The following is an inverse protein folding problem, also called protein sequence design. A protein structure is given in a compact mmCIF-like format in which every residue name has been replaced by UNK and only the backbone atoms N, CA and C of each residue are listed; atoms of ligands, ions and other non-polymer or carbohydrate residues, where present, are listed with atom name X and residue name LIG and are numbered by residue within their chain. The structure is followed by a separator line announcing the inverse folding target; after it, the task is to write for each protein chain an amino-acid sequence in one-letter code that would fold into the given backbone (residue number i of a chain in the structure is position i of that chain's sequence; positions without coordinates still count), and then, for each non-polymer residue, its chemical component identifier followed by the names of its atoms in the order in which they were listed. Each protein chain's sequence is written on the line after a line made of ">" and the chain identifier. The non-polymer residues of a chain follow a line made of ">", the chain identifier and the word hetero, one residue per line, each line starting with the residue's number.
data_IF_390228014680
#
_entry.id   IF_390228014680
#
_cell.length_a   1.000
_cell.length_b   1.000
_cell.length_c   1.000
_cell.angle_alpha   90.00
_cell.angle_beta   90.00
_cell.angle_gamma   90.00
#
_symmetry.space_group_name_H-M   'P 1'
#
loop_
_entity.id
_entity.type
_entity.pdbx_description
1 polymer ?
#
# COMPACT_ATOMS: atom_id res chain seq x y z
N UNK A 1 1.02 -8.70 -1.54
CA UNK A 1 1.91 -8.14 -1.41
C UNK A 1 1.25 -6.80 -0.94
N UNK A 2 1.28 -5.18 -0.77
CA UNK A 2 0.69 -4.67 -0.39
C UNK A 2 -0.41 -3.91 -0.87
N UNK A 3 0.12 -3.51 -2.54
CA UNK A 3 -0.87 -3.16 -3.54
C UNK A 3 -1.25 -4.58 -4.46
N UNK A 4 -1.47 -5.38 -3.67
CA UNK A 4 -2.45 -6.79 -4.58
C UNK A 4 -3.77 -6.33 -4.20
N UNK A 5 -4.23 -6.62 -5.08
CA UNK A 5 -5.85 -6.48 -5.36
C UNK A 5 -6.48 -7.83 -6.11
N UNK A 6 -6.14 -7.76 -7.52
CA UNK A 6 -6.61 -8.70 -8.01
C UNK A 6 -6.89 -10.68 -7.56
N UNK A 7 -5.52 -10.67 -7.05
CA UNK A 7 -5.70 -12.01 -6.88
C UNK A 7 -6.56 -12.35 -5.17
N UNK A 8 -6.37 -11.40 -4.44
CA UNK A 8 -6.89 -11.48 -3.28
C UNK A 8 -9.01 -11.23 -3.66
N UNK A 9 -9.30 -10.73 -4.75
CA UNK A 9 -10.59 -10.92 -5.54
C UNK A 9 -10.77 -12.23 -5.88
N UNK A 10 -9.80 -12.79 -6.24
CA UNK A 10 -10.46 -14.03 -6.66
C UNK A 10 -10.57 -15.12 -5.43
N UNK A 11 -9.77 -15.46 -4.44
CA UNK A 11 -10.00 -16.10 -3.30
C UNK A 11 -10.68 -15.20 -2.31
N UNK A 12 -11.39 -13.96 -1.87
CA UNK A 12 -11.81 -13.68 -0.33
C UNK A 12 -12.59 -12.84 -0.94
N UNK A 13 -13.54 -12.66 -2.68
CA UNK A 13 -14.68 -11.98 -3.16
C UNK A 13 -15.94 -12.61 -2.09
N UNK A 14 -15.82 -14.07 -1.37
CA UNK A 14 -16.82 -14.76 -0.43
C UNK A 14 -16.79 -14.22 0.99
N UNK A 15 -15.85 -13.64 1.50
CA UNK A 15 -15.70 -13.58 2.95
C UNK A 15 -15.33 -11.88 3.05
N UNK A 16 -16.07 -11.12 3.44
CA UNK A 16 -15.60 -9.65 3.64
C UNK A 16 -14.52 -9.18 5.04
N UNK A 17 -14.65 -10.57 6.08
CA UNK A 17 -13.99 -10.21 7.04
C UNK A 17 -12.22 -10.10 6.60
N UNK A 18 -11.85 -10.71 5.56
CA UNK A 18 -10.10 -10.57 4.83
C UNK A 18 -10.25 -9.67 4.00
N UNK A 19 -11.17 -8.77 3.37
CA UNK A 19 -10.52 -8.14 2.26
C UNK A 19 -9.47 -7.06 2.87
N UNK A 20 -8.67 -6.89 1.41
CA UNK A 20 -7.76 -6.11 1.56
C UNK A 20 -7.93 -4.87 0.90
N UNK A 21 -6.93 -3.60 2.06
CA UNK A 21 -7.42 -2.22 2.21
C UNK A 21 -7.64 -1.88 0.53
N UNK A 22 -6.82 -2.11 -0.65
CA UNK A 22 -6.65 -2.15 -1.81
C UNK A 22 -8.63 -2.17 -2.53
N UNK A 23 -9.38 -2.81 -1.82
CA UNK A 23 -10.45 -3.47 -2.37
C UNK A 23 -11.44 -2.09 -1.73
N UNK A 24 -11.64 -1.71 -0.58
CA UNK A 24 -12.58 -0.67 -0.15
C UNK A 24 -12.04 1.13 -1.29
N UNK A 25 -11.04 0.98 -1.73
CA UNK A 25 -10.63 1.65 -2.70
C UNK A 25 -11.54 1.88 -4.05
N UNK A 26 -11.16 0.33 -4.14
CA UNK A 26 -12.14 0.22 -5.67
C UNK A 26 -13.64 0.39 -5.68
N UNK A 27 -14.08 -0.17 -4.63
CA UNK A 27 -15.51 0.44 -4.51
C UNK A 27 -15.95 1.59 -4.70
N UNK A 28 -14.88 2.33 -4.64
CA UNK A 28 -15.46 3.73 -4.74
C UNK A 28 -15.05 4.31 -5.74
N UNK A 29 -14.03 3.31 -7.17
CA UNK A 29 -13.98 3.64 -8.53
C UNK A 29 -15.22 2.95 -8.77
N UNK A 30 -15.72 1.87 -8.74
CA UNK A 30 -16.54 0.67 -9.42
C UNK A 30 -18.09 0.72 -9.30
N UNK A 31 -18.47 0.80 -7.63
CA UNK A 31 -19.83 1.07 -7.46
C UNK A 31 -20.49 2.01 -7.07
N UNK A 32 -19.69 2.98 -6.64
CA UNK A 32 -20.03 4.53 -6.48
C UNK A 32 -18.77 5.31 -7.01
N UNK A 33 -18.95 6.35 -7.99
CA UNK A 33 -17.48 6.76 -8.24
C UNK A 33 -18.05 8.11 -7.37
N UNK A 34 -16.75 8.42 -6.14
CA UNK A 34 -16.57 9.50 -5.58
C UNK A 34 -14.66 10.16 -5.69
N UNK A 35 -14.73 10.86 -6.66
CA UNK A 35 -13.54 11.62 -7.21
C UNK A 35 -12.66 11.65 -5.85
N UNK A 36 -12.71 12.28 -5.37
CA UNK A 36 -12.38 12.68 -3.71
C UNK A 36 -12.58 11.91 -2.99
N UNK A 37 -13.48 10.83 -2.76
CA UNK A 37 -13.48 9.74 -1.40
C UNK A 37 -11.77 8.71 -2.35
N UNK A 38 -11.33 8.69 -4.04
CA UNK A 38 -10.59 7.98 -4.19
C UNK A 38 -9.04 8.66 -3.94
N UNK A 39 -9.07 9.65 -4.02
CA UNK A 39 -8.03 10.38 -4.13
C UNK A 39 -7.49 9.88 -2.55
N UNK A 40 -8.23 10.56 -1.23
CA UNK A 40 -7.80 10.69 -0.15
C UNK A 40 -8.07 9.06 0.44
N UNK A 41 -8.64 8.18 0.34
CA UNK A 41 -8.17 6.84 0.53
C UNK A 41 -7.03 6.74 -0.15
N UNK A 42 -6.46 6.76 -1.39
CA UNK A 42 -5.35 6.48 -2.02
C UNK A 42 -4.07 6.77 -1.14
N UNK A 43 -4.13 8.24 -0.62
CA UNK A 43 -3.08 8.85 0.45
C UNK A 43 -3.43 7.79 1.44
N UNK A 44 -4.28 8.04 2.46
CA UNK A 44 -4.32 7.00 3.49
C UNK A 44 -3.68 5.70 3.69
N UNK A 45 -3.77 5.13 2.12
CA UNK A 45 -3.41 3.56 1.82
C UNK A 45 -2.05 3.91 1.70
N UNK A 46 -1.01 4.84 1.81
CA UNK A 46 -0.08 5.04 1.51
C UNK A 46 0.29 5.66 2.50
N UNK A 47 -0.22 5.67 3.78
CA UNK A 47 0.48 6.05 5.01
C UNK A 47 1.11 5.01 5.65
N UNK A 48 0.92 3.43 5.60
CA UNK A 48 1.67 2.34 6.29
C UNK A 48 2.74 2.65 4.99
N UNK A 49 2.74 2.19 3.79
CA UNK A 49 4.38 1.70 3.52
C UNK A 49 5.36 3.08 3.69
N UNK A 50 4.85 4.38 3.65
CA UNK A 50 5.73 5.49 4.18
C UNK A 50 6.02 5.22 5.35
N UNK A 51 5.10 5.02 6.16
CA UNK A 51 6.14 4.85 7.91
C UNK A 51 7.21 3.82 8.15
N UNK A 52 6.60 2.51 7.27
CA UNK A 52 7.53 1.50 6.61
C UNK A 52 8.75 1.88 6.63
N UNK A 53 8.39 2.58 5.71
CA UNK A 53 9.85 3.27 4.88
C UNK A 53 10.72 4.20 5.98
N UNK A 54 10.04 5.00 6.64
CA UNK A 54 10.76 5.86 7.34
C UNK A 54 11.12 5.18 8.52
N UNK A 55 10.82 3.88 9.03
CA UNK A 55 11.42 3.31 10.54
C UNK A 55 12.28 2.72 9.70
N UNK A 56 12.53 2.30 8.54
CA UNK A 56 13.35 1.16 7.77
C UNK A 56 14.34 1.95 6.97
N UNK A 57 14.80 3.10 7.40
CA UNK A 57 15.09 4.35 6.68
C UNK A 57 16.93 3.95 7.11
N UNK A 58 16.92 3.69 8.78
CA UNK A 58 18.06 3.27 9.55
C UNK A 58 18.54 2.15 8.69
N UNK A 59 17.87 1.18 8.71
CA UNK A 59 18.70 -0.07 8.15
C UNK A 59 19.20 -0.04 6.75
N UNK A 60 18.19 0.84 5.71
CA UNK A 60 18.49 0.81 4.29
C UNK A 60 19.90 1.63 4.27
N UNK A 61 19.78 2.95 5.23
CA UNK A 61 21.39 3.81 5.13
C UNK A 61 22.85 3.32 5.61
N UNK A 62 22.61 1.60 6.31
CA UNK A 62 23.60 1.20 6.84
C UNK A 62 24.30 0.88 5.98
N UNK A 63 23.66 -0.02 5.10
CA UNK A 63 24.20 0.08 3.68
C UNK A 63 25.30 0.79 3.04
N UNK A 64 23.94 1.62 2.52
CA UNK A 64 25.34 2.83 1.53
C UNK A 64 26.25 3.03 2.06
N UNK A 65 26.59 3.58 3.42
CA UNK A 65 27.67 3.93 3.71
C UNK A 65 29.23 3.11 3.92
N UNK A 66 28.68 2.50 3.99
CA UNK A 66 29.91 0.21 3.47
C UNK A 66 30.15 0.74 2.05
N UNK A 67 29.09 1.18 1.41
CA UNK A 67 29.80 0.71 0.23
C UNK A 67 30.08 2.12 -0.40
N UNK A 68 30.57 3.44 0.04
CA UNK A 68 30.44 4.60 -0.24
C UNK A 68 31.85 4.79 0.32
N UNK A 69 33.19 3.92 0.85
CA UNK A 69 33.98 4.42 0.94
C UNK A 69 34.95 3.46 -0.12
N UNK A 70 34.71 2.88 -0.66
CA UNK A 70 35.28 2.71 -2.30
C UNK A 70 35.51 3.19 -3.11
N UNK A 71 36.53 4.90 -2.86
CA UNK A 71 36.55 5.30 -4.31
C UNK A 71 37.94 6.16 -3.35
#
# INVERSE_FOLDING_TARGET
>A
TWNESRQAAVYLSTSSAFLPVSFGVQNYQSLIRIDNVIQASSVVVLIVPVLVLFLAQRFFMQGLIITGMER
#
